data_IF_722316640278
#
_entry.id   IF_722316640278
#
_cell.length_a   1.000
_cell.length_b   1.000
_cell.length_c   1.000
_cell.angle_alpha   90.00
_cell.angle_beta   90.00
_cell.angle_gamma   90.00
#
_symmetry.space_group_name_H-M   'P 1'
#
loop_
_entity.id
_entity.type
_entity.pdbx_description
1 polymer ?
#
# COMPACT_ATOMS: atom_id res chain seq x y z
N UNK A 1 -14.60 8.77 -13.98
CA UNK A 1 -14.74 8.49 -15.13
C UNK A 1 -15.43 6.63 -14.97
N UNK A 2 -15.97 6.70 -15.31
CA UNK A 2 -17.19 5.33 -15.75
C UNK A 2 -16.02 3.79 -15.74
N UNK A 3 -16.71 2.60 -15.28
CA UNK A 3 -15.78 1.41 -15.63
C UNK A 3 -15.97 1.18 -17.01
N UNK A 4 -16.10 1.24 -18.17
CA UNK A 4 -15.67 1.14 -19.23
C UNK A 4 -14.61 1.67 -19.48
N UNK A 5 -14.33 3.35 -18.67
CA UNK A 5 -13.12 4.00 -18.82
C UNK A 5 -11.87 3.46 -18.20
N UNK A 6 -12.00 2.75 -16.97
CA UNK A 6 -11.23 2.38 -16.62
C UNK A 6 -10.84 1.07 -17.34
N UNK A 7 -11.35 0.38 -17.46
CA UNK A 7 -11.24 -0.66 -18.70
C UNK A 7 -10.31 -0.61 -19.67
N UNK A 8 -10.53 0.71 -20.18
CA UNK A 8 -9.66 1.05 -21.53
C UNK A 8 -8.43 1.38 -20.82
N UNK A 9 -8.51 2.08 -19.46
CA UNK A 9 -7.19 2.75 -19.47
C UNK A 9 -6.31 1.57 -18.69
N UNK A 10 -7.10 0.68 -17.78
CA UNK A 10 -6.33 -0.59 -17.94
C UNK A 10 -5.58 -1.15 -19.57
N UNK A 11 -6.04 -1.36 -20.49
CA UNK A 11 -5.35 -2.31 -21.74
C UNK A 11 -4.45 -0.94 -22.20
N UNK A 12 -4.65 0.21 -22.05
CA UNK A 12 -3.25 1.24 -22.76
C UNK A 12 -2.65 1.64 -21.53
N UNK A 13 -2.64 1.51 -20.22
CA UNK A 13 -1.63 1.23 -19.20
C UNK A 13 -0.97 -0.21 -19.43
N UNK A 14 -1.47 -1.32 -19.58
CA UNK A 14 -0.72 -2.44 -20.14
C UNK A 14 0.44 -2.17 -21.35
N UNK A 15 -0.31 -1.81 -22.47
CA UNK A 15 0.17 -1.42 -23.73
C UNK A 15 1.42 -0.58 -23.30
N UNK A 16 1.18 0.67 -22.78
CA UNK A 16 2.52 1.35 -22.03
C UNK A 16 3.68 0.69 -21.63
N UNK A 17 3.33 0.42 -20.83
CA UNK A 17 4.16 -0.71 -19.61
C UNK A 17 5.00 -2.08 -20.08
N UNK A 18 4.58 -2.87 -21.68
CA UNK A 18 4.77 -3.57 -22.37
C UNK A 18 4.21 -4.90 -21.82
N UNK A 19 3.29 -4.90 -21.36
CA UNK A 19 2.86 -5.82 -21.15
C UNK A 19 2.20 -6.92 -22.37
N UNK A 20 2.68 -8.57 -22.73
CA UNK A 20 2.22 -8.68 -23.63
C UNK A 20 0.84 -8.84 -23.93
N UNK A 21 0.06 -9.10 -25.26
CA UNK A 21 -1.33 -8.96 -25.41
C UNK A 21 -1.96 -10.33 -24.47
N UNK A 22 -1.25 -11.57 -24.54
CA UNK A 22 -1.39 -12.94 -24.12
C UNK A 22 -1.39 -12.98 -22.63
N UNK A 23 -0.65 -12.36 -21.96
CA UNK A 23 -0.98 -12.21 -20.14
C UNK A 23 -2.17 -11.14 -20.36
N UNK A 24 -2.05 -10.36 -20.83
CA UNK A 24 -3.55 -9.34 -20.58
C UNK A 24 -4.66 -9.59 -21.04
N UNK A 25 -4.90 -11.01 -21.64
CA UNK A 25 -5.99 -12.34 -22.19
C UNK A 25 -5.88 -12.68 -21.00
N UNK A 26 -4.88 -13.59 -20.35
CA UNK A 26 -4.87 -14.42 -19.53
C UNK A 26 -5.63 -13.81 -18.12
N UNK A 27 -5.17 -12.72 -17.80
CA UNK A 27 -5.67 -12.18 -16.41
C UNK A 27 -6.99 -11.97 -16.87
N UNK A 28 -7.90 -11.32 -17.92
CA UNK A 28 -9.34 -11.33 -17.82
C UNK A 28 -9.75 -12.01 -18.16
N UNK A 29 -9.24 -13.88 -18.45
CA UNK A 29 -9.94 -15.12 -18.47
C UNK A 29 -10.06 -15.84 -16.88
N UNK A 30 -8.50 -15.65 -16.60
CA UNK A 30 -8.62 -16.27 -15.18
C UNK A 30 -9.14 -15.64 -13.80
N UNK A 31 -9.48 -14.36 -13.77
CA UNK A 31 -9.88 -13.18 -12.75
C UNK A 31 -11.45 -12.96 -13.13
N UNK A 32 -11.73 -13.43 -14.36
CA UNK A 32 -12.95 -12.94 -15.50
C UNK A 32 -12.97 -10.77 -15.34
N UNK A 33 -11.78 -10.53 -15.00
CA UNK A 33 -11.43 -9.14 -15.35
C UNK A 33 -12.28 -8.58 -16.41
N UNK A 34 -13.25 -7.87 -16.26
CA UNK A 34 -14.31 -7.14 -17.20
C UNK A 34 -14.18 -5.67 -16.77
N UNK A 35 -15.40 -4.91 -17.89
CA UNK A 35 -15.51 -3.63 -17.00
C UNK A 35 -16.12 -3.46 -15.67
N UNK A 36 -16.94 -4.11 -15.14
CA UNK A 36 -17.49 -4.07 -14.45
C UNK A 36 -16.87 -4.32 -12.88
N UNK A 37 -15.40 -5.40 -13.14
CA UNK A 37 -14.37 -5.10 -12.03
C UNK A 37 -14.20 -3.63 -11.90
N UNK A 38 -14.16 -2.60 -12.56
CA UNK A 38 -13.60 -1.32 -12.16
C UNK A 38 -15.17 -0.19 -11.58
N UNK A 39 -16.00 -0.77 -11.66
CA UNK A 39 -17.00 -0.21 -11.32
C UNK A 39 -17.03 0.07 -10.09
N UNK A 40 -16.18 -0.16 -9.21
CA UNK A 40 -16.08 0.51 -7.83
C UNK A 40 -14.98 1.68 -8.02
N UNK A 41 -14.09 1.80 -9.10
CA UNK A 41 -13.15 3.10 -8.74
C UNK A 41 -14.07 4.07 -9.21
N UNK A 42 -15.23 4.28 -9.80
CA UNK A 42 -16.33 5.12 -10.86
C UNK A 42 -16.68 5.97 -8.88
N UNK A 43 -17.04 4.97 -8.20
CA UNK A 43 -17.35 5.93 -6.65
C UNK A 43 -16.15 6.46 -6.13
N UNK A 44 -15.20 6.85 -6.50
CA UNK A 44 -13.85 7.12 -5.74
C UNK A 44 -13.37 8.70 -6.36
N UNK A 45 -12.02 9.08 -6.01
CA UNK A 45 -11.66 10.06 -6.53
C UNK A 45 -10.01 9.28 -6.95
N UNK A 46 -9.92 9.60 -8.37
CA UNK A 46 -8.33 8.92 -8.43
C UNK A 46 -7.56 10.58 -8.30
N UNK A 47 -6.74 9.75 -8.03
CA UNK A 47 -5.00 11.02 -7.52
C UNK A 47 -4.41 10.42 -8.57
N UNK A 48 -3.09 10.78 -9.30
CA UNK A 48 -2.25 10.74 -9.77
C UNK A 48 -0.97 10.93 -9.53
N UNK A 49 -0.13 10.12 -9.22
CA UNK A 49 1.30 10.61 -8.79
C UNK A 49 1.92 11.06 -10.04
N UNK A 50 3.66 11.70 -10.00
CA UNK A 50 4.46 11.99 -11.16
C UNK A 50 4.64 11.12 -12.09
N UNK A 51 4.64 9.57 -12.16
CA UNK A 51 4.94 8.93 -12.81
C UNK A 51 3.63 8.36 -13.65
N UNK A 52 2.27 8.70 -13.61
CA UNK A 52 0.91 9.03 -14.19
C UNK A 52 0.36 7.50 -13.57
N UNK A 53 0.85 7.27 -12.29
CA UNK A 53 0.07 5.65 -11.87
C UNK A 53 -0.91 6.55 -10.79
N UNK A 54 -2.35 5.60 -11.15
CA UNK A 54 -3.78 5.51 -10.24
C UNK A 54 -4.09 5.31 -8.84
N UNK A 55 -4.36 6.48 -8.08
CA UNK A 55 -4.52 6.07 -6.84
C UNK A 55 -6.21 6.57 -6.65
N UNK A 56 -6.55 6.08 -5.90
CA UNK A 56 -8.00 5.97 -5.42
C UNK A 56 -8.57 6.67 -4.27
N UNK A 57 -8.87 7.37 -3.75
CA UNK A 57 -9.25 8.35 -2.34
C UNK A 57 -10.57 7.54 -2.40
N UNK A 58 -10.85 6.88 -1.58
CA UNK A 58 -12.05 6.13 -1.22
C UNK A 58 -13.01 7.28 -0.20
N UNK A 59 -13.97 6.87 -0.79
CA UNK A 59 -15.33 7.78 -0.38
C UNK A 59 -15.74 7.33 1.69
N UNK A 60 -15.98 8.03 2.04
CA UNK A 60 -16.59 8.20 3.23
C UNK A 60 -17.58 7.31 3.53
N UNK A 61 -17.89 6.12 4.60
CA UNK A 61 -18.24 5.01 4.77
C UNK A 61 -18.26 3.94 3.62
N UNK A 62 -17.58 4.37 3.05
CA UNK A 62 -17.25 2.89 1.88
C UNK A 62 -17.29 1.53 2.84
N UNK A 63 -18.00 0.21 2.36
CA UNK A 63 -18.12 -0.60 2.64
C UNK A 63 -16.57 -1.27 2.85
N UNK A 64 -15.76 -2.68 3.22
CA UNK A 64 -14.69 -3.15 3.31
C UNK A 64 -14.87 -4.16 2.29
N UNK A 65 -15.77 -4.67 1.89
CA UNK A 65 -15.77 -5.19 0.57
C UNK A 65 -15.56 -3.94 -1.04
N UNK A 66 -16.17 -3.17 -0.79
CA UNK A 66 -15.89 -2.00 -1.82
C UNK A 66 -14.33 -1.53 -1.63
N UNK A 67 -13.68 -1.48 -0.39
CA UNK A 67 -12.65 -1.27 -0.34
C UNK A 67 -11.55 -2.08 -0.72
N UNK A 68 -11.80 -3.55 -0.78
CA UNK A 68 -11.23 -4.37 -0.97
C UNK A 68 -11.09 -4.55 -2.61
N UNK A 69 -12.13 -4.49 -3.23
CA UNK A 69 -12.21 -4.22 -4.70
C UNK A 69 -11.73 -2.80 -5.42
N UNK A 70 -11.59 -1.87 -4.93
CA UNK A 70 -11.12 -0.87 -5.19
C UNK A 70 -9.47 -0.66 -5.65
N UNK A 71 -8.72 -1.54 -3.95
CA UNK A 71 -7.36 -1.87 -4.17
C UNK A 71 -6.64 -2.77 -4.42
N UNK A 72 -7.66 -4.04 -5.16
CA UNK A 72 -7.26 -5.04 -5.99
C UNK A 72 -7.46 -4.31 -7.69
N UNK A 73 -8.85 -3.62 -8.03
CA UNK A 73 -8.76 -2.71 -9.25
C UNK A 73 -7.86 -1.66 -9.03
N UNK A 74 -7.61 -0.82 -8.69
CA UNK A 74 -5.77 0.19 -8.49
C UNK A 74 -5.06 -0.56 -8.86
N UNK A 75 -4.35 -1.58 -8.47
CA UNK A 75 -3.62 -2.62 -8.72
C UNK A 75 -3.13 -3.45 -10.43
N UNK A 76 -4.50 -3.77 -10.81
CA UNK A 76 -4.96 -4.32 -11.86
C UNK A 76 -4.71 -2.91 -13.20
N UNK A 77 -5.39 -2.37 -12.89
CA UNK A 77 -5.72 -0.62 -13.69
C UNK A 77 -4.15 -0.33 -13.74
N UNK A 78 -3.04 -0.51 -12.63
CA UNK A 78 -1.63 0.53 -13.20
C UNK A 78 -1.00 -0.40 -13.96
N UNK A 79 -1.38 -1.61 -14.09
CA UNK A 79 -0.86 -2.90 -15.16
C UNK A 79 1.00 -2.92 -14.47
N UNK A 80 1.45 -2.97 -13.03
CA UNK A 80 2.19 -3.03 -12.34
C UNK A 80 2.31 -1.80 -11.68
N UNK A 81 3.63 -2.33 -10.22
CA UNK A 81 3.39 -0.46 -9.32
C UNK A 81 4.71 0.21 -10.17
N UNK A 82 5.61 0.20 -10.95
CA UNK A 82 6.76 1.00 -11.47
C UNK A 82 7.93 0.69 -10.02
N UNK A 83 7.71 0.09 -8.93
CA UNK A 83 8.96 -0.23 -8.18
C UNK A 83 10.11 -1.06 -9.44
N UNK A 84 11.51 -0.32 -8.53
CA UNK A 84 12.42 -0.71 -9.69
C UNK A 84 13.15 -0.21 -11.33
N UNK A 85 11.92 0.18 -11.33
CA UNK A 85 12.14 1.26 -12.89
C UNK A 85 13.13 2.29 -12.62
N UNK A 86 13.20 2.73 -11.60
CA UNK A 86 14.16 4.21 -11.64
C UNK A 86 15.68 2.80 -11.10
N UNK A 87 16.17 3.30 -11.95
CA UNK A 87 17.91 2.78 -11.95
C UNK A 87 18.91 3.23 -11.17
N UNK A 88 18.37 4.41 -10.60
CA UNK A 88 19.48 5.27 -9.88
C UNK A 88 19.35 4.87 -8.75
N UNK A 89 18.50 4.38 -8.00
CA UNK A 89 18.30 3.92 -6.38
C UNK A 89 17.96 2.05 -6.60
N UNK A 90 18.79 1.88 -5.65
CA UNK A 90 19.03 0.35 -5.02
C UNK A 90 17.91 -0.08 -4.43
N UNK A 91 16.65 -1.46 -4.94
CA UNK A 91 16.19 -1.83 -4.46
C UNK A 91 16.64 -2.95 -3.65
N UNK A 92 15.90 -3.55 -2.70
CA UNK A 92 16.08 -4.04 -1.54
C UNK A 92 15.61 -6.04 -2.42
N UNK A 93 14.74 -5.62 -3.48
CA UNK A 93 13.97 -6.89 -4.29
C UNK A 93 13.80 -7.02 -5.66
N UNK A 94 13.58 -7.81 -6.53
CA UNK A 94 13.52 -7.61 -8.04
C UNK A 94 12.06 -7.36 -7.84
N UNK A 95 11.62 -6.77 -8.62
CA UNK A 95 10.08 -5.90 -8.77
C UNK A 95 9.41 -7.55 -9.54
N UNK A 96 8.10 -7.71 -9.43
CA UNK A 96 7.60 -8.89 -9.25
C UNK A 96 6.51 -8.07 -10.78
N UNK A 97 6.77 -9.59 -11.62
CA UNK A 97 6.21 -8.72 -13.29
C UNK A 97 4.70 -9.38 -12.54
N UNK A 98 4.08 -7.98 -13.74
CA UNK A 98 2.86 -7.88 -13.93
C UNK A 98 2.11 -9.43 -14.74
N UNK A 99 1.13 -10.05 -13.94
CA UNK A 99 0.51 -10.83 -14.19
C UNK A 99 -0.50 -11.92 -13.82
N UNK A 100 -0.87 -12.63 -13.95
CA UNK A 100 -2.27 -13.57 -13.24
C UNK A 100 -2.12 -14.22 -12.19
N UNK A 101 -0.38 -14.49 -12.21
CA UNK A 101 -0.63 -15.27 -10.63
C UNK A 101 -0.09 -14.15 -9.75
N UNK A 102 0.80 -13.11 -10.11
CA UNK A 102 0.60 -11.47 -8.86
C UNK A 102 -0.51 -10.71 -8.55
N UNK A 103 -1.88 -10.92 -9.27
CA UNK A 103 -2.99 -11.21 -9.16
C UNK A 103 -3.55 -12.24 -8.41
N UNK A 104 -3.26 -13.50 -8.59
CA UNK A 104 -3.55 -14.72 -7.51
C UNK A 104 -3.35 -14.73 -6.10
N UNK A 105 -1.97 -13.84 -6.05
CA UNK A 105 -1.53 -13.60 -5.09
C UNK A 105 -1.39 -12.53 -4.30
N UNK A 106 -2.20 -11.39 -4.48
CA UNK A 106 -2.48 -10.16 -3.96
C UNK A 106 -4.21 -10.67 -3.56
N UNK A 107 -4.86 -11.28 -4.55
CA UNK A 107 -6.44 -11.69 -3.99
C UNK A 107 -6.45 -12.30 -2.66
N UNK A 108 -5.21 -13.66 -2.62
CA UNK A 108 -4.93 -14.30 -1.82
C UNK A 108 -4.88 -13.84 -0.34
N UNK A 109 -3.70 -13.05 -0.59
CA UNK A 109 -3.33 -12.03 0.71
C UNK A 109 -4.59 -11.32 1.28
N UNK A 110 -5.05 -10.81 0.12
CA UNK A 110 -6.30 -9.85 0.62
C UNK A 110 -7.30 -11.00 1.20
N UNK A 111 -7.72 -11.95 1.34
CA UNK A 111 -8.89 -12.91 1.73
C UNK A 111 -8.06 -13.63 2.94
N UNK A 112 -6.54 -13.50 3.49
CA UNK A 112 -5.73 -13.78 4.24
C UNK A 112 -5.94 -12.60 5.77
N UNK A 113 -5.81 -11.39 5.10
CA UNK A 113 -5.41 -10.61 5.73
C UNK A 113 -7.64 -9.53 5.81
N UNK A 114 -8.92 -10.42 5.24
CA UNK A 114 -10.02 -10.02 5.37
C UNK A 114 -10.35 -9.06 6.44
N UNK A 115 -10.12 -9.22 7.71
CA UNK A 115 -10.28 -8.25 9.07
C UNK A 115 -9.92 -7.47 8.55
N UNK A 116 -8.83 -6.94 7.97
CA UNK A 116 -8.72 -5.50 8.10
C UNK A 116 -9.67 -4.80 7.00
N UNK A 117 -10.26 -5.46 6.04
CA UNK A 117 -11.74 -4.90 5.33
C UNK A 117 -12.62 -4.83 6.08
N UNK A 118 -12.91 -5.86 6.54
CA UNK A 118 -14.06 -6.17 7.34
C UNK A 118 -14.44 -5.12 8.53
N UNK A 119 -13.51 -4.99 9.24
CA UNK A 119 -13.16 -4.17 10.59
C UNK A 119 -12.64 -2.88 10.04
N UNK A 120 -11.30 -3.19 10.27
CA UNK A 120 -10.84 -1.57 10.07
C UNK A 120 -10.86 -0.56 9.28
N UNK A 121 -11.49 -0.79 8.09
CA UNK A 121 -11.85 -0.25 7.28
C UNK A 121 -12.80 1.23 7.70
N UNK A 122 -14.12 0.53 8.37
CA UNK A 122 -14.90 1.26 9.15
C UNK A 122 -14.22 2.10 10.12
N UNK A 123 -13.72 1.17 10.71
CA UNK A 123 -12.68 2.06 12.37
C UNK A 123 -11.68 3.31 11.91
N UNK A 124 -11.28 3.20 10.72
CA UNK A 124 -10.41 4.62 10.39
C UNK A 124 -11.78 5.58 9.89
N UNK A 125 -12.53 5.21 9.17
CA UNK A 125 -13.43 6.26 8.91
C UNK A 125 -14.26 6.77 10.04
N UNK A 126 -14.66 6.11 10.70
CA UNK A 126 -15.52 6.62 12.09
C UNK A 126 -14.76 7.26 12.97
N UNK A 127 -13.10 7.18 12.86
CA UNK A 127 -11.94 7.99 13.58
C UNK A 127 -11.97 8.80 12.83
N UNK A 128 -12.38 9.15 11.70
CA UNK A 128 -11.81 10.54 11.18
C UNK A 128 -10.71 10.37 10.12
N UNK A 129 -10.37 9.43 9.57
CA UNK A 129 -8.71 8.64 8.94
C UNK A 129 -10.21 8.83 7.34
N UNK A 130 -8.85 8.69 6.53
CA UNK A 130 -9.18 8.63 5.38
C UNK A 130 -8.12 7.33 5.02
N UNK A 131 -8.28 6.64 3.36
CA UNK A 131 -7.85 5.48 3.05
C UNK A 131 -7.63 5.91 0.93
N UNK A 132 -6.99 5.62 0.59
CA UNK A 132 -6.29 5.35 -0.60
C UNK A 132 -6.41 3.95 -1.16
N UNK A 133 -6.69 3.66 -1.94
CA UNK A 133 -6.36 2.11 -2.81
C UNK A 133 -5.29 2.74 -3.57
N UNK A 134 -3.69 1.87 -3.32
CA UNK A 134 -2.40 2.03 -3.89
C UNK A 134 -2.40 1.18 -5.25
N UNK A 135 -1.56 1.51 -6.38
CA UNK A 135 -0.94 0.24 -7.37
C UNK A 135 -0.71 -0.71 -6.80
N UNK A 136 -0.20 -1.44 -5.29
CA UNK A 136 0.08 -2.35 -4.82
C UNK A 136 -0.87 -3.17 -4.44
N UNK A 137 -1.64 -2.77 -4.59
CA UNK A 137 -3.28 -3.63 -4.41
C UNK A 137 -3.38 -3.84 -2.72
N UNK A 138 -2.48 -2.86 -2.24
CA UNK A 138 -3.36 -2.32 -0.56
C UNK A 138 -3.56 -1.30 -0.11
N UNK A 139 -4.19 -0.84 1.17
CA UNK A 139 -4.57 0.56 1.63
C UNK A 139 -3.73 1.65 2.56
N UNK A 140 -3.53 2.37 1.62
CA UNK A 140 -2.54 3.71 2.39
C UNK A 140 -3.60 4.89 2.88
N UNK A 141 -3.59 4.83 4.51
CA UNK A 141 -3.96 5.60 5.33
C UNK A 141 -3.60 6.77 6.12
N UNK A 142 -4.51 7.52 6.51
CA UNK A 142 -4.23 8.69 7.38
C UNK A 142 -5.11 9.13 8.10
N UNK A 143 -4.37 9.64 9.29
CA UNK A 143 -5.40 9.87 10.88
C UNK A 143 -6.42 8.83 11.25
N UNK A 144 -7.17 9.30 11.99
CA UNK A 144 -7.97 8.00 13.03
C UNK A 144 -7.03 7.23 14.45
N UNK A 145 -7.87 6.87 14.85
CA UNK A 145 -7.72 6.79 16.28
C UNK A 145 -7.12 5.72 17.04
N UNK A 146 -6.44 4.81 16.56
CA UNK A 146 -6.55 3.28 16.90
C UNK A 146 -5.26 2.72 17.40
N UNK A 147 -5.17 3.37 18.61
CA UNK A 147 -4.63 2.09 19.79
C UNK A 147 -2.85 1.49 19.03
N UNK A 148 -1.82 3.04 19.49
CA UNK A 148 -1.56 4.12 19.98
C UNK A 148 -0.41 4.63 19.01
N UNK A 149 -0.02 6.02 19.24
CA UNK A 149 1.55 6.51 18.09
C UNK A 149 2.51 5.62 18.64
N UNK A 150 2.70 4.42 19.04
CA UNK A 150 3.51 3.68 19.96
C UNK A 150 4.80 2.82 19.10
N UNK A 151 4.80 2.83 17.94
CA UNK A 151 5.66 1.75 17.50
C UNK A 151 6.74 2.78 15.92
N UNK A 152 6.20 4.22 16.35
CA UNK A 152 6.73 5.06 15.11
C UNK A 152 8.54 5.39 15.44
N UNK A 153 9.08 4.18 15.26
CA UNK A 153 10.42 4.65 14.46
C UNK A 153 10.27 4.78 12.90
N UNK A 154 10.31 5.71 11.89
CA UNK A 154 10.68 6.24 10.97
C UNK A 154 9.82 6.16 9.33
N UNK A 155 7.99 6.06 9.64
CA UNK A 155 7.43 6.61 8.07
C UNK A 155 5.96 5.98 8.70
N UNK A 156 5.59 4.71 8.99
CA UNK A 156 4.28 4.12 9.04
C UNK A 156 4.17 2.64 9.78
N UNK A 157 2.85 2.34 10.01
CA UNK A 157 2.44 1.18 10.53
C UNK A 157 1.55 0.50 9.77
N UNK A 158 2.18 -0.86 8.82
CA UNK A 158 1.44 -1.82 8.24
C UNK A 158 0.69 -2.63 8.73
N UNK A 159 -0.44 -2.80 8.99
CA UNK A 159 -1.56 -3.40 9.66
C UNK A 159 -2.79 -4.19 9.01
N UNK A 160 -2.51 -5.49 8.75
CA UNK A 160 -3.26 -5.93 7.75
C UNK A 160 -2.85 -5.51 6.08
N UNK A 161 -3.83 -5.42 5.67
CA UNK A 161 -3.36 -4.75 4.54
C UNK A 161 -3.31 -3.33 4.46
N UNK A 162 -3.61 -2.36 5.40
CA UNK A 162 -3.46 -0.97 5.62
C UNK A 162 -2.04 -0.38 6.34
N UNK A 163 -1.20 0.03 5.58
CA UNK A 163 -0.55 0.91 5.95
C UNK A 163 -0.93 2.24 6.48
N UNK A 164 -0.44 2.76 7.17
CA UNK A 164 -1.29 4.13 8.35
C UNK A 164 0.19 4.80 7.78
N UNK A 165 0.52 5.75 7.28
CA UNK A 165 1.25 7.09 7.38
C UNK A 165 1.17 7.85 8.75
N UNK A 166 2.59 7.79 9.36
CA UNK A 166 3.13 8.86 10.38
C UNK A 166 3.06 10.60 10.26
N UNK A 167 2.19 10.87 10.00
CA UNK A 167 1.87 12.52 10.09
C UNK A 167 1.64 13.29 11.44
N UNK A 168 1.07 12.42 11.96
CA UNK A 168 0.85 13.02 13.41
C UNK A 168 -0.85 13.27 13.66
N UNK A 169 -1.28 14.22 14.42
CA UNK A 169 -2.72 14.66 14.29
C UNK A 169 -2.90 15.89 12.85
N UNK A 170 -3.68 15.55 12.22
CA UNK A 170 -3.70 16.18 10.55
C UNK A 170 -5.14 16.77 10.31
N UNK A 171 -5.45 17.56 10.31
CA UNK A 171 -7.14 17.89 10.04
C UNK A 171 -7.56 18.08 9.12
N UNK A 172 -6.42 17.93 7.90
CA UNK A 172 -7.36 16.91 6.69
C UNK A 172 -6.46 16.25 6.03
N UNK A 173 -7.09 14.79 6.16
CA UNK A 173 -6.33 13.61 5.82
C UNK A 173 -6.48 13.33 4.64
N UNK A 174 -7.66 13.59 4.06
CA UNK A 174 -8.15 13.37 2.69
C UNK A 174 -7.00 14.42 1.64
N UNK A 175 -6.42 15.66 2.16
CA UNK A 175 -5.67 16.82 1.50
C UNK A 175 -4.51 16.26 1.39
N UNK A 176 -3.76 15.94 3.04
CA UNK A 176 -2.77 14.95 2.89
C UNK A 176 -2.49 14.05 1.99
N UNK A 177 -3.38 13.05 2.13
CA UNK A 177 -3.01 11.58 1.48
C UNK A 177 -2.64 12.15 -0.33
N UNK A 178 -3.80 13.49 -0.67
CA UNK A 178 -3.64 13.79 -2.13
C UNK A 178 -2.15 14.24 -2.44
N UNK A 179 -1.49 15.02 -1.44
CA UNK A 179 -0.10 15.60 -1.12
C UNK A 179 0.79 14.82 -1.30
N UNK A 180 0.74 13.69 -0.40
CA UNK A 180 1.53 12.36 -0.73
C UNK A 180 1.92 11.74 -1.89
N UNK A 181 0.55 11.33 -2.48
CA UNK A 181 0.37 11.25 -3.83
C UNK A 181 0.99 11.82 -4.61
N UNK A 182 0.51 13.13 -5.13
CA UNK A 182 0.85 13.69 -5.76
C UNK A 182 2.42 14.18 -6.16
N UNK A 183 3.47 14.38 -4.73
CA UNK A 183 4.57 14.47 -4.97
C UNK A 183 5.52 12.84 -5.38
N UNK A 184 5.16 11.57 -4.90
CA UNK A 184 5.49 10.52 -5.64
C UNK A 184 6.87 9.96 -4.48
N UNK A 185 6.53 10.75 -3.03
CA UNK A 185 7.55 10.90 -1.94
C UNK A 185 6.89 10.14 -0.80
N UNK A 186 7.57 9.33 -0.05
CA UNK A 186 7.15 9.28 1.48
C UNK A 186 7.05 10.39 2.67
N UNK A 187 6.36 10.75 3.30
CA UNK A 187 6.57 11.75 3.93
C UNK A 187 6.26 11.71 5.96
N UNK A 188 6.89 12.17 6.78
CA UNK A 188 7.31 11.70 7.93
C UNK A 188 6.99 12.89 8.66
N UNK A 189 6.59 12.98 9.50
CA UNK A 189 6.61 14.12 10.96
C UNK A 189 7.76 14.17 11.48
N UNK A 190 8.24 15.52 12.05
CA UNK A 190 9.59 15.44 12.81
C UNK A 190 9.14 15.66 14.28
N UNK A 191 9.78 15.83 15.17
CA UNK A 191 9.82 15.93 17.10
C UNK A 191 8.78 17.35 16.97
N UNK A 192 8.99 18.09 16.37
CA UNK A 192 8.14 18.86 16.66
C UNK A 192 6.21 19.16 16.19
N UNK A 193 6.40 18.11 15.11
CA UNK A 193 5.33 18.32 14.64
C UNK A 193 5.14 18.47 13.23
N UNK A 194 5.97 19.14 12.52
CA UNK A 194 6.19 19.46 11.03
C UNK A 194 6.20 18.08 9.98
N UNK A 195 4.81 18.21 9.10
CA UNK A 195 5.43 17.47 8.09
C UNK A 195 6.49 17.51 7.27
N UNK A 196 7.25 16.65 6.96
CA UNK A 196 8.54 16.65 5.96
C UNK A 196 8.31 15.88 4.74
N UNK A 197 8.69 15.83 3.68
CA UNK A 197 8.63 15.24 2.46
C UNK A 197 10.23 14.72 2.28
N UNK A 198 10.33 13.15 2.62
CA UNK A 198 11.33 12.27 2.46
C UNK A 198 11.96 12.47 1.00
N UNK A 199 13.29 11.86 0.84
CA UNK A 199 13.98 11.73 -0.57
C UNK A 199 13.64 10.34 -1.01
N UNK A 200 12.85 9.22 -0.37
CA UNK A 200 12.34 7.85 -0.36
C UNK A 200 11.13 8.33 -1.20
N UNK A 201 11.19 7.35 -2.19
CA UNK A 201 10.51 7.44 -3.32
C UNK A 201 8.82 6.55 -2.90
N UNK A 202 8.00 7.05 -3.05
CA UNK A 202 6.78 6.34 -2.60
C UNK A 202 6.09 4.58 -3.13
N UNK A 203 7.01 4.81 -3.86
CA UNK A 203 6.71 3.12 -4.80
C UNK A 203 7.43 2.24 -3.87
N UNK A 204 8.84 2.51 -3.39
CA UNK A 204 9.73 1.76 -2.89
C UNK A 204 8.84 1.45 -1.12
N UNK A 205 8.47 2.76 -0.70
CA UNK A 205 7.76 2.55 0.45
C UNK A 205 6.43 1.29 0.53
N UNK A 206 5.90 1.78 -0.60
CA UNK A 206 4.44 0.80 -0.60
C UNK A 206 5.16 -0.73 -0.88
N UNK A 207 6.15 -0.97 -1.84
CA UNK A 207 6.81 -2.04 -1.97
C UNK A 207 7.14 -2.46 -0.73
N UNK A 208 7.93 -1.92 0.15
CA UNK A 208 8.47 -2.18 1.71
C UNK A 208 6.80 -3.24 2.03
N UNK A 209 5.77 -1.53 2.15
CA UNK A 209 4.59 -2.15 3.24
C UNK A 209 3.76 -3.00 2.40
N UNK A 210 3.88 -3.34 1.27
CA UNK A 210 3.04 -4.63 0.39
C UNK A 210 3.68 -6.33 1.24
N UNK A 211 5.21 -5.83 1.31
CA UNK A 211 5.61 -7.32 1.85
C UNK A 211 5.65 -7.42 3.51
N UNK A 212 5.11 -6.29 4.36
CA UNK A 212 4.76 -6.38 5.48
C UNK A 212 3.46 -6.66 5.78
N UNK A 213 2.32 -6.30 4.69
CA UNK A 213 0.87 -6.73 3.87
C UNK A 213 0.94 -8.49 3.88
N UNK A 214 2.18 -8.78 3.27
CA UNK A 214 2.72 -10.47 3.22
C UNK A 214 2.98 -11.09 4.16
N UNK A 215 3.52 -10.80 4.98
CA UNK A 215 3.92 -11.00 6.37
C UNK A 215 2.94 -11.44 7.32
N UNK A 216 1.81 -10.26 7.40
CA UNK A 216 0.60 -10.45 8.70
C UNK A 216 -0.25 -11.59 7.94
N UNK A 217 -0.45 -11.74 6.55
CA UNK A 217 -1.32 -12.97 5.62
C UNK A 217 -0.31 -14.15 5.76
N UNK A 218 0.86 -14.59 6.42
CA UNK A 218 1.14 -15.80 6.47
C UNK A 218 1.06 -15.85 7.52
N UNK A 219 0.95 -14.82 8.94
CA UNK A 219 1.28 -15.16 10.24
C UNK A 219 -0.31 -15.37 10.66
N UNK A 220 -0.92 -14.67 10.20
CA UNK A 220 -2.34 -14.28 11.15
C UNK A 220 -2.36 -13.36 11.82
N UNK A 221 -3.37 -12.78 12.27
CA UNK A 221 -3.28 -11.80 13.46
C UNK A 221 -3.15 -11.49 14.66
N UNK A 222 -3.37 -13.10 15.31
CA UNK A 222 -2.94 -13.64 16.18
C UNK A 222 -0.91 -13.87 16.63
N UNK A 223 -0.67 -14.05 15.07
CA UNK A 223 0.93 -14.88 15.00
C UNK A 223 1.69 -13.56 14.23
N UNK A 224 1.18 -12.47 14.55
CA UNK A 224 1.61 -11.42 14.39
C UNK A 224 1.74 -10.63 15.36
N UNK A 225 1.00 -10.73 15.80
CA UNK A 225 0.73 -9.90 17.35
C UNK A 225 1.55 -10.68 18.35
N UNK A 226 1.60 -11.56 18.37
CA UNK A 226 2.52 -12.55 19.26
C UNK A 226 4.11 -12.47 18.59
N UNK A 227 4.25 -12.45 17.62
CA UNK A 227 5.60 -11.99 16.95
C UNK A 227 6.51 -10.38 17.37
N UNK A 228 5.13 -9.95 17.11
CA UNK A 228 5.30 -7.86 16.94
C UNK A 228 5.67 -7.92 18.81
N UNK A 229 5.10 -8.26 19.48
CA UNK A 229 5.44 -8.66 21.05
C UNK A 229 6.88 -9.23 21.40
N UNK A 230 7.31 -10.05 20.59
CA UNK A 230 8.83 -10.03 20.84
C UNK A 230 9.65 -9.88 20.69
N UNK A 231 9.30 -9.19 19.13
CA UNK A 231 10.38 -8.30 18.52
C UNK A 231 10.42 -7.16 19.29
N UNK A 232 9.53 -6.62 19.74
CA UNK A 232 9.61 -5.37 21.29
C UNK A 232 10.20 -5.28 21.61
N UNK A 233 9.90 -6.68 22.57
CA UNK A 233 11.28 -6.63 23.61
C UNK A 233 12.55 -7.14 23.35
N UNK A 234 12.61 -7.49 22.19
CA UNK A 234 14.04 -7.97 21.42
C UNK A 234 14.73 -6.24 21.47
N UNK A 235 14.03 -5.56 20.45
CA UNK A 235 14.49 -4.33 20.18
C UNK A 235 14.75 -3.52 21.55
N UNK A 236 14.04 -3.44 22.40
CA UNK A 236 13.45 -2.63 23.98
C UNK A 236 15.05 -3.10 24.77
N UNK A 237 15.21 -4.64 24.56
CA UNK A 237 16.34 -5.40 25.69
C UNK A 237 17.40 -5.02 25.04
N UNK A 238 17.71 -5.05 23.28
CA UNK A 238 18.88 -5.38 23.01
C UNK A 238 19.19 -4.65 21.79
N UNK A 239 18.52 -4.01 21.74
CA UNK A 239 18.83 -2.63 20.55
C UNK A 239 19.21 -3.02 18.81
N UNK A 240 18.51 -4.33 18.62
CA UNK A 240 18.72 -5.06 17.68
C UNK A 240 17.54 -4.83 16.83
N UNK A 241 18.31 -4.71 15.24
CA UNK A 241 17.15 -4.56 14.18
C UNK A 241 15.85 -5.54 13.72
N UNK A 242 14.90 -5.36 13.78
CA UNK A 242 13.73 -6.68 13.64
C UNK A 242 14.08 -6.82 13.07
N UNK A 243 13.94 -8.23 12.57
CA UNK A 243 14.11 -8.82 11.57
C UNK A 243 12.80 -9.08 10.44
N UNK A 244 11.69 -8.63 11.10
CA UNK A 244 10.32 -8.42 10.02
C UNK A 244 11.01 -6.84 9.23
N UNK A 245 11.38 -5.90 9.83
CA UNK A 245 12.08 -4.92 8.76
C UNK A 245 13.29 -5.55 7.48
N UNK A 246 14.24 -5.95 8.09
CA UNK A 246 15.17 -6.75 7.40
C UNK A 246 14.76 -7.63 6.02
N UNK A 247 13.42 -8.36 7.01
CA UNK A 247 12.60 -9.42 5.76
C UNK A 247 11.84 -8.67 4.37
N UNK A 248 11.65 -7.20 5.03
CA UNK A 248 10.94 -6.24 4.21
C UNK A 248 11.44 -5.27 3.45
N UNK A 249 12.67 -5.41 3.58
CA UNK A 249 13.82 -4.74 2.92
C UNK A 249 14.03 -3.06 3.52
N UNK A 250 15.14 -3.36 4.32
CA UNK A 250 15.60 -2.12 4.70
C UNK A 250 15.94 -0.54 3.97
N UNK A 251 16.75 -0.78 3.31
CA UNK A 251 16.77 0.38 2.61
C UNK A 251 15.65 0.75 1.29
N UNK A 252 14.79 0.00 1.37
CA UNK A 252 13.21 0.22 0.91
C UNK A 252 12.18 0.50 1.84
N UNK A 253 12.24 0.62 2.93
CA UNK A 253 11.46 0.90 4.06
C UNK A 253 12.66 2.40 4.77
N UNK A 254 13.57 2.75 4.20
CA UNK A 254 14.49 4.34 4.13
C UNK A 254 15.59 3.85 5.38
N UNK A 255 15.91 3.10 5.95
CA UNK A 255 16.59 2.18 6.86
C UNK A 255 18.03 2.31 6.29
N UNK A 256 18.76 2.94 6.65
CA UNK A 256 19.98 2.54 6.79
C UNK A 256 20.60 1.05 7.58
N UNK A 257 20.40 0.17 6.01
CA UNK A 257 21.48 -0.90 6.94
C UNK A 257 22.73 -0.22 7.91
N UNK A 258 22.54 -0.63 9.04
CA UNK A 258 24.07 -0.73 9.75
C UNK A 258 25.16 -1.51 9.95
N UNK A 259 25.88 -0.70 8.77
CA UNK A 259 26.83 -1.59 9.20
C UNK A 259 27.52 -1.07 10.38
N UNK A 260 28.10 -1.57 11.37
CA UNK A 260 28.43 -1.90 12.32
C UNK A 260 29.67 -1.50 12.45
N UNK A 261 29.73 0.24 13.29
CA UNK A 261 31.22 0.59 13.71
C UNK A 261 30.74 1.16 14.90
#
# INVERSE_FOLDING_TARGET
MDASGYFQTWRDNAARRGVAPDVVAEIARRHSISQDSFRVLGKTVEIRDPDGKSFFLLPRGIGGDDARAAALSAYVLNAGTGYGSDRTWRTDFPPTPYGAAEITRITLRQKANRWSYTRDVRFVDRNGGRLVATPNGILMGLGGNWIQRQFCRRGGTTWGDIFMVNLGAVADPAGWLRRIVESGHAWYVLADGTPVQSRLDLDRVLHHEERHCRQWAARGYVGMLRDYGRELLREYALGAINRLEEDAGLADGGYRASIPW
#
